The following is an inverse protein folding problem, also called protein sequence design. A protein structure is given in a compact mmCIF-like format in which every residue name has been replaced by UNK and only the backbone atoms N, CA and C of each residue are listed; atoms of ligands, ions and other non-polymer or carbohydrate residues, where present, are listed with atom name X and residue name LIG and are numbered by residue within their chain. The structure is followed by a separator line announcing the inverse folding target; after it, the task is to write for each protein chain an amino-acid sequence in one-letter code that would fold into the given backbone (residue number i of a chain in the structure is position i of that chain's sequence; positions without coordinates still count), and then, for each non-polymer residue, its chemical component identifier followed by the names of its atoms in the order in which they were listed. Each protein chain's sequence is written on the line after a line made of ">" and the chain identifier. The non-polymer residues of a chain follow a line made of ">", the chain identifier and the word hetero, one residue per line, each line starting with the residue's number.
data_IF_750175180011
#
_entry.id   IF_750175180011
#
_cell.length_a   1.000
_cell.length_b   1.000
_cell.length_c   1.000
_cell.angle_alpha   90.00
_cell.angle_beta   90.00
_cell.angle_gamma   90.00
#
_symmetry.space_group_name_H-M   'P 1'
#
loop_
_entity.id
_entity.type
_entity.pdbx_description
1 polymer ?
#
# COMPACT_ATOMS: atom_id res chain seq x y z
N UNK A 1 -3.10 9.95 -10.64
CA UNK A 1 -3.52 8.92 -11.25
C UNK A 1 -3.31 7.72 -9.73
N UNK A 2 -4.62 7.80 -9.51
CA UNK A 2 -5.60 6.66 -8.51
C UNK A 2 -5.02 5.25 -9.15
N UNK A 3 -3.94 5.20 -8.63
CA UNK A 3 -3.52 3.20 -8.79
C UNK A 3 -4.75 2.17 -8.72
N UNK A 4 -5.36 1.51 -9.33
CA UNK A 4 -6.27 0.54 -9.13
C UNK A 4 -6.12 -0.15 -8.01
N UNK A 5 -6.79 -0.60 -7.35
CA UNK A 5 -6.73 -1.70 -5.64
C UNK A 5 -5.67 -2.41 -6.59
N UNK A 6 -6.33 -3.38 -7.77
CA UNK A 6 -5.59 -4.16 -8.14
C UNK A 6 -4.20 -4.04 -9.19
N UNK A 7 -3.97 -3.24 -9.21
CA UNK A 7 -2.52 -3.14 -9.62
C UNK A 7 -1.54 -3.11 -8.48
N UNK A 8 -1.87 -1.86 -7.08
CA UNK A 8 -1.62 -2.40 -5.77
C UNK A 8 -1.11 -3.60 -5.46
N UNK A 9 -2.61 -5.04 -5.71
CA UNK A 9 -2.31 -6.46 -5.03
C UNK A 9 -1.37 -6.83 -6.04
N UNK A 10 -1.43 -6.91 -7.33
CA UNK A 10 -0.31 -7.25 -8.34
C UNK A 10 1.12 -7.46 -8.13
N UNK A 11 1.37 -5.75 -7.80
CA UNK A 11 3.20 -5.16 -7.91
C UNK A 11 3.13 -6.12 -6.03
N UNK A 12 2.10 -6.01 -5.06
CA UNK A 12 2.38 -6.56 -4.37
C UNK A 12 2.42 -8.62 -4.23
N UNK A 13 1.78 -9.03 -4.79
CA UNK A 13 1.94 -10.82 -5.21
C UNK A 13 3.14 -10.37 -5.88
N UNK A 14 3.62 -9.92 -7.02
CA UNK A 14 4.98 -9.97 -7.55
C UNK A 14 6.59 -9.94 -6.20
N UNK A 15 6.08 -8.79 -5.40
CA UNK A 15 7.55 -8.96 -4.15
C UNK A 15 7.51 -10.45 -3.77
N UNK A 16 6.28 -10.86 -2.87
CA UNK A 16 6.03 -12.29 -2.31
C UNK A 16 6.30 -13.54 -2.66
N UNK A 17 6.16 -13.76 -3.84
CA UNK A 17 6.77 -14.60 -4.84
C UNK A 17 7.86 -15.60 -4.48
N UNK A 18 8.72 -14.91 -3.82
CA UNK A 18 10.27 -15.36 -3.51
C UNK A 18 9.91 -16.39 -2.25
N UNK A 19 9.25 -15.50 -1.42
CA UNK A 19 8.81 -15.75 -0.21
C UNK A 19 8.05 -17.22 -0.20
N UNK A 20 6.96 -17.16 -0.95
CA UNK A 20 5.86 -18.00 -1.73
C UNK A 20 6.61 -19.35 -1.93
N UNK A 21 7.71 -19.60 -3.01
CA UNK A 21 8.81 -20.60 -3.54
C UNK A 21 9.38 -21.15 -1.77
N UNK A 22 9.82 -20.28 -1.48
CA UNK A 22 10.56 -20.68 -0.11
C UNK A 22 9.58 -21.17 0.57
N UNK A 23 8.81 -21.05 1.03
CA UNK A 23 8.02 -21.44 1.85
C UNK A 23 7.32 -23.09 1.55
N UNK A 24 7.14 -22.75 0.54
CA UNK A 24 6.53 -24.18 -0.09
C UNK A 24 8.29 -25.06 -0.11
N UNK A 25 8.84 -24.64 -0.73
CA UNK A 25 9.83 -25.29 -0.77
C UNK A 25 10.34 -26.33 0.53
N UNK A 26 10.34 -25.17 1.56
CA UNK A 26 10.66 -25.89 3.27
C UNK A 26 9.18 -26.90 3.51
N UNK A 27 8.49 -26.24 3.01
CA UNK A 27 6.64 -27.44 3.89
C UNK A 27 6.86 -28.91 2.87
N UNK A 28 7.34 -28.49 1.22
CA UNK A 28 7.71 -30.33 0.50
C UNK A 28 8.48 -31.16 1.16
N UNK A 29 10.43 -30.35 1.15
CA UNK A 29 11.04 -30.63 2.63
C UNK A 29 10.87 -31.32 3.35
N UNK A 30 10.34 -30.47 4.51
CA UNK A 30 9.14 -31.34 5.71
C UNK A 30 8.64 -32.32 5.50
N UNK A 31 7.79 -32.82 4.65
CA UNK A 31 6.70 -33.33 4.40
C UNK A 31 7.62 -34.55 3.38
N UNK A 32 8.41 -34.24 2.49
CA UNK A 32 9.26 -35.41 2.51
C UNK A 32 10.25 -36.36 3.88
N UNK A 33 10.73 -35.72 4.92
CA UNK A 33 11.48 -36.10 5.79
C UNK A 33 10.15 -36.75 6.94
N UNK A 34 9.31 -35.87 6.93
CA UNK A 34 8.18 -37.08 7.39
C UNK A 34 7.39 -38.36 6.80
N UNK A 35 7.05 -38.62 5.56
CA UNK A 35 6.40 -39.46 5.17
C UNK A 35 7.28 -39.29 3.44
N UNK A 36 8.34 -40.09 3.30
CA UNK A 36 9.18 -40.15 2.24
C UNK A 36 8.29 -41.04 0.82
N UNK A 37 8.05 -39.80 -0.33
CA UNK A 37 6.99 -40.30 -1.24
C UNK A 37 7.44 -39.45 -2.11
N UNK A 38 6.73 -39.53 -3.70
CA UNK A 38 7.11 -38.53 -4.83
C UNK A 38 5.78 -37.45 -4.65
N UNK A 39 5.12 -37.59 -3.89
CA UNK A 39 3.70 -36.69 -3.77
C UNK A 39 4.20 -35.14 -3.66
N UNK A 40 5.66 -34.92 -2.54
CA UNK A 40 5.36 -33.68 -2.53
C UNK A 40 6.35 -32.71 -3.36
N UNK A 41 7.30 -33.80 -4.21
CA UNK A 41 7.56 -33.40 -5.20
C UNK A 41 6.80 -32.96 -6.23
N UNK A 42 5.41 -34.16 -6.37
CA UNK A 42 4.60 -33.67 -7.89
C UNK A 42 3.77 -32.19 -7.18
N UNK A 43 4.00 -32.34 -5.88
CA UNK A 43 3.17 -31.13 -5.64
C UNK A 43 3.78 -29.83 -5.41
N UNK A 44 4.67 -30.01 -5.38
CA UNK A 44 5.97 -28.92 -5.50
C UNK A 44 5.95 -28.07 -6.98
N UNK A 45 5.88 -29.14 -7.85
CA UNK A 45 5.96 -28.89 -9.29
C UNK A 45 4.41 -28.40 -9.80
N UNK A 46 3.68 -28.36 -9.01
CA UNK A 46 2.40 -28.29 -9.42
C UNK A 46 1.54 -26.80 -9.15
N UNK A 47 2.46 -26.78 -7.75
CA UNK A 47 2.58 -25.73 -6.98
C UNK A 47 2.92 -24.36 -8.03
N UNK A 48 4.94 -25.03 -8.97
CA UNK A 48 5.17 -24.01 -9.60
C UNK A 48 4.82 -23.56 -10.73
N UNK A 49 3.91 -24.60 -10.99
CA UNK A 49 2.55 -24.05 -12.46
C UNK A 49 1.82 -23.06 -11.86
N UNK A 50 1.08 -23.45 -11.15
CA UNK A 50 0.62 -22.47 -10.25
C UNK A 50 0.88 -20.81 -10.33
N UNK A 51 2.35 -20.77 -9.63
CA UNK A 51 2.60 -19.61 -9.39
C UNK A 51 2.88 -18.74 -10.99
N UNK A 52 3.33 -19.75 -12.10
CA UNK A 52 3.72 -19.39 -12.91
C UNK A 52 2.70 -18.97 -13.69
N UNK A 53 1.46 -19.51 -14.10
CA UNK A 53 -0.01 -19.05 -14.44
C UNK A 53 -0.64 -17.75 -13.62
N UNK A 54 -0.44 -17.30 -12.05
CA UNK A 54 -0.97 -16.38 -11.25
C UNK A 54 0.06 -15.26 -11.72
N UNK A 55 1.14 -15.55 -12.08
CA UNK A 55 1.94 -14.36 -12.68
C UNK A 55 1.70 -13.89 -14.52
N UNK A 56 1.50 -14.76 -14.71
CA UNK A 56 0.61 -14.39 -15.86
C UNK A 56 -0.32 -13.91 -16.63
N UNK A 57 -1.33 -14.28 -15.22
CA UNK A 57 -2.76 -13.95 -14.58
C UNK A 57 -2.41 -12.44 -14.63
N UNK A 58 -1.36 -12.04 -13.90
CA UNK A 58 -0.95 -10.13 -12.93
C UNK A 58 -0.37 -10.04 -13.51
N UNK A 59 0.47 -10.11 -14.63
CA UNK A 59 1.73 -9.40 -15.57
C UNK A 59 0.65 -8.06 -15.88
N UNK A 60 -0.26 -8.16 -16.85
CA UNK A 60 -1.26 -6.90 -17.58
C UNK A 60 -1.78 -5.42 -16.41
N UNK A 61 -2.16 -6.54 -15.15
CA UNK A 61 -2.17 -5.31 -13.61
C UNK A 61 -0.84 -4.57 -13.46
N UNK A 62 0.40 -4.88 -13.26
CA UNK A 62 1.66 -4.53 -13.54
C UNK A 62 2.07 -4.18 -14.45
N UNK A 63 1.87 -3.59 -15.34
CA UNK A 63 2.11 -2.94 -16.76
C UNK A 63 1.85 -1.78 -16.50
N UNK A 64 0.77 -1.61 -16.27
CA UNK A 64 -0.63 -0.30 -15.77
C UNK A 64 -1.54 -0.24 -17.22
N UNK A 65 -2.12 -1.52 -17.67
CA UNK A 65 -2.44 -1.57 -19.19
C UNK A 65 -4.06 -1.09 -18.27
N UNK A 66 -4.57 -0.07 -17.57
CA UNK A 66 -6.18 0.32 -17.36
C UNK A 66 -7.00 -0.36 -16.60
N UNK A 67 -8.05 -0.12 -16.25
CA UNK A 67 -9.05 -1.24 -15.63
C UNK A 67 -9.24 -2.64 -16.11
N UNK A 68 -9.31 -3.31 -15.22
CA UNK A 68 -9.47 -4.90 -15.54
C UNK A 68 -10.44 -4.98 -15.70
N UNK A 69 -11.12 -5.63 -16.96
CA UNK A 69 -12.69 -5.75 -17.14
C UNK A 69 -13.30 -6.82 -16.35
N UNK A 70 -14.13 -6.89 -16.11
CA UNK A 70 -15.24 -7.92 -15.62
C UNK A 70 -14.69 -9.19 -15.62
N UNK A 71 -14.41 -10.00 -16.67
CA UNK A 71 -14.22 -11.38 -17.31
C UNK A 71 -12.46 -11.80 -16.55
N UNK A 72 -12.10 -10.47 -16.56
CA UNK A 72 -11.02 -10.41 -15.95
C UNK A 72 -10.58 -10.54 -14.58
N UNK A 73 -11.25 -9.91 -13.96
CA UNK A 73 -11.28 -9.71 -12.71
C UNK A 73 -11.93 -11.29 -12.07
N UNK A 74 -12.99 -12.03 -12.92
CA UNK A 74 -13.51 -13.35 -12.23
C UNK A 74 -11.93 -14.02 -12.63
N UNK A 75 -11.29 -13.90 -13.42
CA UNK A 75 -10.14 -15.32 -14.29
C UNK A 75 -9.17 -14.89 -12.73
N UNK A 76 -8.63 -13.77 -12.09
CA UNK A 76 -7.60 -13.68 -11.66
C UNK A 76 -8.33 -14.25 -9.98
N UNK A 77 -9.63 -14.10 -10.50
CA UNK A 77 -9.87 -14.65 -8.56
C UNK A 77 -10.08 -15.91 -8.70
N UNK A 78 -10.19 -16.80 -10.17
CA UNK A 78 -10.57 -18.23 -10.17
C UNK A 78 -8.88 -18.40 -10.02
N UNK A 79 -7.78 -17.69 -11.12
CA UNK A 79 -6.17 -18.27 -10.71
C UNK A 79 -6.09 -18.22 -9.22
N UNK A 80 -6.36 -17.27 -8.36
CA UNK A 80 -6.22 -17.16 -6.92
C UNK A 80 -6.51 -17.94 -6.31
N UNK A 81 -7.71 -18.19 -6.31
CA UNK A 81 -8.70 -19.54 -5.40
C UNK A 81 -8.05 -21.11 -6.47
N UNK A 82 -7.67 -21.40 -7.41
CA UNK A 82 -6.87 -22.21 -7.43
C UNK A 82 -5.35 -22.62 -7.44
N UNK A 83 -4.81 -21.85 -6.70
CA UNK A 83 -3.43 -21.61 -6.71
C UNK A 83 -3.21 -21.74 -4.74
N UNK A 84 -4.40 -21.15 -4.49
CA UNK A 84 -4.32 -21.38 -2.87
C UNK A 84 -5.11 -23.05 -2.71
N UNK A 85 -5.98 -23.17 -3.42
CA UNK A 85 -6.01 -24.82 -3.08
C UNK A 85 -5.32 -25.95 -3.62
N UNK A 86 -4.43 -25.44 -4.71
CA UNK A 86 -3.06 -26.73 -4.83
C UNK A 86 -2.12 -26.47 -3.56
N UNK A 87 -1.90 -25.28 -2.98
CA UNK A 87 -1.01 -25.05 -2.08
C UNK A 87 -1.69 -25.57 -0.55
N UNK A 88 -3.03 -25.67 -0.71
CA UNK A 88 -3.22 -26.32 0.87
C UNK A 88 -3.43 -27.57 0.76
N UNK A 89 -3.09 -28.07 -0.32
CA UNK A 89 -3.55 -29.58 -0.98
C UNK A 89 -2.43 -30.35 -0.14
N UNK A 90 -1.14 -30.19 0.06
CA UNK A 90 -0.24 -31.05 0.73
C UNK A 90 -0.69 -30.99 2.43
N UNK A 91 -1.74 -30.45 2.78
CA UNK A 91 -2.31 -30.41 4.10
C UNK A 91 -2.97 -31.91 4.22
N UNK A 92 -3.41 -32.21 2.75
CA UNK A 92 -4.42 -33.58 2.76
C UNK A 92 -3.45 -34.54 2.76
N UNK A 93 -2.57 -34.76 2.25
CA UNK A 93 -1.50 -35.57 2.22
C UNK A 93 -0.51 -35.84 3.87
N UNK A 94 -0.54 -34.79 4.53
CA UNK A 94 0.41 -34.66 5.22
C UNK A 94 -0.79 -35.43 6.47
N UNK A 95 -2.06 -34.80 6.40
CA UNK A 95 -3.03 -35.17 7.40
C UNK A 95 -3.19 -36.80 7.86
N UNK A 96 -3.29 -37.42 6.42
CA UNK A 96 -3.43 -38.90 6.19
C UNK A 96 -2.09 -39.86 6.54
N UNK A 97 -0.60 -39.52 5.70
CA UNK A 97 -0.37 -40.27 5.39
C UNK A 97 1.23 -39.67 6.47
N UNK A 98 1.35 -38.43 7.23
CA UNK A 98 2.12 -37.72 7.72
C UNK A 98 2.45 -38.46 9.75
N UNK A 99 1.51 -40.02 9.43
CA UNK A 99 1.93 -40.16 10.82
C UNK A 99 0.83 -39.27 12.01
N UNK A 100 1.65 -39.81 13.38
CA UNK A 100 0.53 -39.06 14.56
C UNK A 100 1.02 -37.84 14.31
N UNK A 101 1.78 -37.26 13.83
CA UNK A 101 2.12 -35.76 14.09
C UNK A 101 1.83 -34.99 12.49
N UNK A 102 1.52 -35.74 12.22
CA UNK A 102 0.50 -35.03 10.29
C UNK A 102 -0.85 -33.78 10.58
N UNK A 103 -1.46 -34.34 11.40
CA UNK A 103 -2.94 -33.69 11.38
C UNK A 103 -2.28 -32.02 11.93
N UNK A 104 -1.52 -32.05 13.13
CA UNK A 104 -0.74 -30.89 14.13
C UNK A 104 0.02 -30.33 12.84
N UNK A 105 1.02 -30.50 12.14
CA UNK A 105 1.65 -29.82 10.71
C UNK A 105 1.02 -29.13 9.59
N UNK A 106 -0.02 -30.36 9.26
CA UNK A 106 -1.21 -29.64 8.32
C UNK A 106 -1.96 -28.76 9.04
N UNK A 107 -2.32 -28.41 10.19
CA UNK A 107 -3.29 -27.16 10.24
C UNK A 107 -2.00 -26.36 10.93
N UNK A 108 -0.55 -26.30 11.00
CA UNK A 108 -0.10 -25.29 11.29
C UNK A 108 0.00 -24.50 9.96
N UNK A 109 0.31 -25.84 8.92
CA UNK A 109 0.85 -25.10 7.19
C UNK A 109 -0.60 -24.22 7.35
N UNK A 110 -1.84 -24.82 7.02
CA UNK A 110 -2.97 -23.88 6.52
C UNK A 110 -2.94 -22.57 7.22
N UNK A 111 -3.14 -22.84 8.53
CA UNK A 111 -3.13 -21.46 9.59
C UNK A 111 -2.43 -20.44 9.13
N UNK A 112 -0.96 -20.83 8.87
CA UNK A 112 -0.34 -19.75 8.50
C UNK A 112 -0.48 -19.48 6.71
N UNK A 113 -0.69 -20.14 6.22
CA UNK A 113 -1.16 -19.77 4.88
C UNK A 113 -2.48 -18.88 4.94
N UNK A 114 -3.56 -19.48 5.35
CA UNK A 114 -4.57 -18.04 6.08
C UNK A 114 -4.33 -16.88 6.53
N UNK A 115 -3.32 -16.95 7.58
CA UNK A 115 -2.70 -15.29 7.56
C UNK A 115 -1.69 -15.01 6.40
N UNK A 116 -0.86 -15.23 5.87
CA UNK A 116 -0.15 -15.23 5.14
C UNK A 116 -1.54 -14.09 3.80
N UNK A 117 -2.39 -14.86 3.56
CA UNK A 117 -3.44 -14.24 2.10
C UNK A 117 -4.29 -13.11 3.15
N UNK A 118 -4.40 -13.10 4.03
CA UNK A 118 -5.27 -12.32 5.58
C UNK A 118 -4.64 -10.98 5.29
N UNK A 119 -3.29 -11.02 5.57
CA UNK A 119 -2.64 -9.68 5.60
C UNK A 119 -2.77 -9.05 4.52
N UNK A 120 -2.37 -9.34 3.29
CA UNK A 120 -1.41 -9.34 2.26
C UNK A 120 -2.54 -8.63 1.17
N UNK A 121 -4.07 -9.38 1.02
CA UNK A 121 -4.97 -9.24 0.10
C UNK A 121 -6.17 -8.10 0.42
N UNK A 122 -5.99 -7.64 1.80
CA UNK A 122 -7.38 -6.92 2.32
C UNK A 122 -7.46 -5.58 1.33
N UNK A 123 -7.18 -5.03 -0.03
CA UNK A 123 -7.43 -4.46 -0.47
C UNK A 123 -8.55 -4.21 -1.66
N UNK A 124 -8.84 -5.71 -1.48
CA UNK A 124 -9.93 -5.74 -2.72
C UNK A 124 -10.36 -7.54 -2.08
N UNK A 125 -11.77 -7.37 -1.92
CA UNK A 125 -12.81 -8.39 -1.23
C UNK A 125 -12.94 -9.23 -1.61
N UNK A 126 -13.01 -9.35 -3.60
CA UNK A 126 -13.38 -10.66 -4.03
C UNK A 126 -11.98 -11.34 -4.12
N UNK A 127 -11.02 -10.86 -4.44
CA UNK A 127 -9.63 -11.78 -4.45
C UNK A 127 -9.16 -12.29 -3.29
N UNK A 128 -9.53 -11.73 -2.08
CA UNK A 128 -9.74 -12.20 -0.64
C UNK A 128 -10.28 -13.00 -0.16
N UNK A 129 -12.02 -13.12 -0.94
CA UNK A 129 -12.54 -14.25 -0.65
C UNK A 129 -12.10 -15.41 -1.33
N UNK A 130 -11.86 -15.51 -2.43
CA UNK A 130 -11.32 -16.40 -3.68
C UNK A 130 -10.31 -17.39 -3.29
N UNK A 131 -9.73 -16.40 -2.61
CA UNK A 131 -8.16 -16.65 -2.01
C UNK A 131 -8.08 -17.58 -0.20
N UNK A 132 -9.39 -17.32 0.30
CA UNK A 132 -9.63 -17.81 1.73
C UNK A 132 -10.32 -18.91 1.97
N UNK A 133 -11.42 -19.06 0.96
CA UNK A 133 -12.41 -19.89 0.87
C UNK A 133 -11.45 -21.40 0.69
N UNK A 134 -10.86 -21.74 -0.62
CA UNK A 134 -9.81 -22.87 -0.16
C UNK A 134 -9.16 -23.30 0.77
N UNK A 135 -8.46 -22.36 1.47
CA UNK A 135 -7.73 -22.72 2.80
C UNK A 135 -8.69 -22.89 3.72
N UNK A 136 -9.70 -22.31 4.24
CA UNK A 136 -10.97 -22.88 5.10
C UNK A 136 -11.55 -23.57 4.97
N UNK A 137 -12.17 -24.22 3.84
CA UNK A 137 -12.27 -25.48 3.45
C UNK A 137 -11.24 -27.13 3.91
N UNK A 138 -10.01 -26.63 3.36
CA UNK A 138 -9.11 -27.44 4.04
C UNK A 138 -8.97 -27.59 5.68
N UNK A 139 -8.76 -26.41 5.85
CA UNK A 139 -8.87 -26.23 7.63
C UNK A 139 -9.73 -26.33 8.38
N UNK A 140 -11.32 -26.40 7.90
CA UNK A 140 -11.95 -27.09 8.71
C UNK A 140 -12.29 -28.66 8.39
N UNK A 141 -12.33 -28.46 7.15
CA UNK A 141 -12.56 -29.72 6.21
C UNK A 141 -12.16 -30.88 6.67
N UNK A 142 -10.90 -31.10 7.24
CA UNK A 142 -9.85 -32.36 7.51
C UNK A 142 -10.39 -32.64 8.95
N UNK A 143 -10.32 -31.85 9.53
CA UNK A 143 -10.75 -32.34 11.42
C UNK A 143 -12.16 -32.89 11.24
N UNK A 144 -13.34 -32.08 10.26
CA UNK A 144 -14.74 -32.68 10.70
C UNK A 144 -14.78 -33.80 9.74
N UNK A 145 -14.36 -33.93 8.42
CA UNK A 145 -13.96 -35.51 7.95
C UNK A 145 -13.68 -36.64 8.86
N UNK A 146 -12.40 -36.18 9.54
CA UNK A 146 -11.70 -37.49 10.38
C UNK A 146 -12.83 -37.53 11.33
N UNK A 147 -13.62 -36.77 11.88
CA UNK A 147 -14.46 -36.89 12.81
C UNK A 147 -15.98 -37.33 12.71
N UNK A 148 -16.44 -37.20 11.29
CA UNK A 148 -17.32 -37.98 10.57
C UNK A 148 -16.88 -39.70 10.61
N UNK A 149 -15.73 -39.71 9.88
CA UNK A 149 -15.27 -41.19 9.56
C UNK A 149 -14.82 -41.70 10.92
N UNK A 150 -14.26 -41.47 11.52
CA UNK A 150 -13.33 -41.92 12.64
C UNK A 150 -14.18 -41.71 14.12
N UNK A 151 -15.15 -41.15 14.52
CA UNK A 151 -15.35 -40.44 15.56
C UNK A 151 -14.64 -40.13 16.68
N UNK A 152 -13.35 -39.94 16.35
CA UNK A 152 -12.51 -39.41 17.40
C UNK A 152 -12.35 -38.18 18.04
N UNK A 153 -12.79 -38.16 19.55
CA UNK A 153 -12.37 -37.10 20.11
C UNK A 153 -11.95 -35.79 19.85
N UNK A 154 -10.41 -36.35 19.43
CA UNK A 154 -8.97 -35.37 19.21
C UNK A 154 -9.47 -34.50 18.04
N UNK A 155 -10.55 -34.91 17.33
CA UNK A 155 -10.64 -34.41 15.68
C UNK A 155 -11.63 -33.25 16.14
N UNK A 156 -12.54 -33.24 17.55
CA UNK A 156 -13.22 -32.34 17.78
C UNK A 156 -12.70 -31.34 18.32
N UNK A 157 -10.94 -31.68 19.40
CA UNK A 157 -10.11 -30.71 20.27
C UNK A 157 -9.79 -29.87 18.53
N UNK A 158 -9.55 -30.33 17.75
CA UNK A 158 -8.75 -29.94 16.48
C UNK A 158 -9.24 -28.79 15.93
N UNK A 159 -10.93 -29.65 15.69
CA UNK A 159 -12.26 -28.24 15.37
C UNK A 159 -12.24 -27.30 15.90
N UNK A 160 -12.37 -27.23 16.98
CA UNK A 160 -12.51 -26.44 17.90
C UNK A 160 -11.26 -25.27 17.97
N UNK A 161 -10.23 -25.69 18.52
CA UNK A 161 -8.86 -24.84 17.91
C UNK A 161 -9.12 -24.35 16.38
N UNK A 162 -9.48 -25.06 15.66
CA UNK A 162 -9.44 -24.33 14.60
C UNK A 162 -10.45 -23.21 13.91
N UNK A 163 -11.69 -23.70 14.82
CA UNK A 163 -12.93 -22.47 14.73
C UNK A 163 -12.28 -20.89 15.58
N UNK A 164 -11.55 -21.28 16.76
CA UNK A 164 -10.87 -20.06 17.43
C UNK A 164 -10.05 -19.15 17.07
N UNK A 165 -9.16 -19.72 15.92
CA UNK A 165 -7.71 -19.52 15.05
C UNK A 165 -8.79 -18.80 14.07
N UNK A 166 -9.84 -19.56 13.46
CA UNK A 166 -10.84 -18.40 12.34
C UNK A 166 -11.30 -17.15 13.11
N UNK A 167 -11.72 -17.31 14.64
CA UNK A 167 -12.50 -16.32 15.43
C UNK A 167 -11.39 -15.23 15.14
N UNK A 168 -10.06 -15.11 16.00
CA UNK A 168 -8.92 -14.35 16.03
C UNK A 168 -8.60 -13.94 15.00
N UNK A 169 -8.48 -14.73 13.62
CA UNK A 169 -8.12 -14.15 12.32
C UNK A 169 -8.88 -13.06 12.04
N UNK A 170 -10.35 -13.11 12.22
CA UNK A 170 -11.36 -12.13 11.42
C UNK A 170 -11.13 -11.27 12.48
N UNK A 171 -11.35 -11.40 13.40
CA UNK A 171 -10.66 -9.95 14.12
C UNK A 171 -9.55 -8.98 14.20
N UNK A 172 -8.66 -9.71 13.83
CA UNK A 172 -6.72 -9.42 13.39
C UNK A 172 -7.17 -8.97 12.06
N UNK A 173 -8.12 -9.01 11.01
CA UNK A 173 -8.13 -9.05 9.93
C UNK A 173 -9.07 -7.19 9.48
N UNK A 174 -10.13 -7.71 10.66
CA UNK A 174 -11.03 -6.16 10.85
C UNK A 174 -10.40 -5.38 11.30
N UNK A 175 -9.63 -5.60 12.50
CA UNK A 175 -8.79 -4.62 12.88
C UNK A 175 -7.72 -3.84 11.86
N UNK A 176 -6.87 -4.46 11.31
CA UNK A 176 -5.54 -4.46 10.31
C UNK A 176 -6.58 -3.41 8.84
N UNK A 177 -7.64 -3.54 8.58
CA UNK A 177 -8.32 -3.46 7.49
C UNK A 177 -8.73 -1.62 8.24
N UNK A 178 -9.20 -1.68 9.57
CA UNK A 178 -9.62 -0.23 10.08
C UNK A 178 -8.16 0.43 10.14
N UNK A 179 -6.94 -0.05 10.96
CA UNK A 179 -5.92 0.57 11.15
C UNK A 179 -5.55 1.30 9.34
N UNK A 180 -5.48 0.36 8.74
CA UNK A 180 -4.79 0.97 7.34
C UNK A 180 -5.67 1.97 6.41
N UNK A 181 -7.01 1.81 6.73
CA UNK A 181 -7.97 2.94 6.53
C UNK A 181 -7.82 3.97 7.22
N UNK A 182 -7.28 4.23 8.12
CA UNK A 182 -6.62 5.52 8.94
C UNK A 182 -5.73 6.14 8.87
N UNK A 183 -4.84 5.40 8.98
CA UNK A 183 -3.50 5.83 7.95
C UNK A 183 -3.63 6.39 6.38
N UNK A 184 -4.29 5.88 5.97
CA UNK A 184 -4.38 6.07 4.31
C UNK A 184 -5.41 7.67 4.64
N UNK A 185 -6.40 7.89 5.67
CA UNK A 185 -6.99 9.07 6.17
C UNK A 185 -5.97 10.00 6.25
N UNK A 186 -4.91 9.67 7.06
CA UNK A 186 -4.53 10.54 7.94
C UNK A 186 -3.71 11.29 6.91
N UNK A 187 -2.67 10.12 5.91
CA UNK A 187 -1.79 10.47 5.10
C UNK A 187 -2.24 11.26 4.22
N UNK A 188 -3.88 11.49 3.68
CA UNK A 188 -4.31 12.51 2.66
C UNK A 188 -4.16 13.61 3.26
N UNK A 189 -4.55 13.54 4.82
CA UNK A 189 -4.98 14.94 5.06
C UNK A 189 -3.80 15.86 5.79
N UNK A 190 -2.85 15.25 5.86
CA UNK A 190 -0.82 15.41 6.09
C UNK A 190 -0.90 16.02 4.47
N UNK A 191 -0.65 15.44 2.84
CA UNK A 191 -0.78 15.69 2.21
C UNK A 191 -1.56 17.51 1.60
N UNK A 192 -2.69 17.25 2.01
CA UNK A 192 -3.80 18.64 1.53
C UNK A 192 -3.51 19.49 2.52
N UNK A 193 -2.87 19.72 3.83
CA UNK A 193 -2.27 20.16 5.10
C UNK A 193 -0.91 21.20 4.61
N UNK A 194 0.23 20.47 4.00
CA UNK A 194 1.57 20.56 3.59
C UNK A 194 1.11 21.16 1.96
N UNK A 195 0.39 21.24 0.90
CA UNK A 195 0.25 21.70 -0.38
C UNK A 195 -0.15 23.14 0.11
N UNK A 196 -1.78 22.75 0.83
CA UNK A 196 -1.80 24.18 1.28
C UNK A 196 -1.04 25.17 2.05
N UNK A 197 -0.25 24.62 2.54
CA UNK A 197 0.82 25.44 3.47
C UNK A 197 2.13 25.83 2.31
N UNK A 198 2.31 25.06 1.26
CA UNK A 198 3.60 25.75 0.45
C UNK A 198 2.99 26.88 -0.26
N UNK A 199 1.63 26.53 -0.94
CA UNK A 199 0.69 27.82 -1.46
C UNK A 199 0.71 28.74 -0.95
N UNK A 200 0.26 29.05 0.40
CA UNK A 200 0.84 30.05 1.17
C UNK A 200 1.82 30.48 1.40
N UNK A 201 3.07 29.76 1.92
CA UNK A 201 4.32 30.19 1.54
C UNK A 201 4.75 30.73 0.34
N UNK A 202 4.07 30.37 -0.85
CA UNK A 202 5.04 30.70 -2.22
C UNK A 202 3.64 32.00 -2.41
N UNK A 203 2.70 32.15 -2.54
CA UNK A 203 1.90 33.29 -2.49
C UNK A 203 2.44 34.88 -1.07
N UNK A 204 3.28 34.35 -0.09
CA UNK A 204 3.83 35.18 0.66
C UNK A 204 5.44 35.95 0.33
N UNK A 205 6.04 34.90 -0.39
CA UNK A 205 6.94 34.89 -0.98
C UNK A 205 6.93 36.06 -2.66
N UNK A 206 5.58 35.56 -3.30
CA UNK A 206 5.57 36.35 -4.26
C UNK A 206 4.72 38.22 -4.01
N UNK A 207 4.14 37.96 -3.14
CA UNK A 207 3.78 39.34 -2.23
C UNK A 207 5.06 40.08 -1.53
N UNK A 208 6.19 39.47 -0.78
CA UNK A 208 7.16 40.28 -0.68
C UNK A 208 8.11 40.65 -1.88
N UNK A 209 8.44 39.97 -2.94
CA UNK A 209 8.82 40.10 -3.81
C UNK A 209 8.19 41.72 -4.77
N UNK A 210 7.00 41.64 -4.88
CA UNK A 210 6.01 42.91 -5.42
C UNK A 210 6.16 43.78 -4.22
N UNK A 211 6.23 43.57 -3.24
CA UNK A 211 6.39 44.91 -2.44
C UNK A 211 7.51 45.01 -2.37
N UNK A 212 8.40 44.63 -2.45
CA UNK A 212 9.97 44.93 -2.28
C UNK A 212 10.74 45.47 -3.69
N UNK A 213 9.99 45.50 -4.62
CA UNK A 213 10.12 46.16 -6.08
C UNK A 213 9.50 47.57 -6.02
N UNK A 214 8.36 47.18 -5.20
CA UNK A 214 7.34 48.55 -5.30
C UNK A 214 7.82 49.79 -4.45
N UNK A 215 8.59 49.05 -3.15
CA UNK A 215 9.17 50.16 -2.37
C UNK A 215 10.32 50.66 -2.98
N UNK A 216 11.33 49.90 -3.77
CA UNK A 216 12.45 50.35 -4.47
C UNK A 216 12.37 51.69 -5.40
N UNK A 217 11.23 52.02 -6.13
CA UNK A 217 10.55 53.33 -6.38
C UNK A 217 10.80 53.97 -5.77
N UNK A 218 10.15 54.64 -4.89
CA UNK A 218 9.34 55.84 -4.08
C UNK A 218 10.98 55.98 -3.06
N UNK A 219 11.76 54.66 -2.49
CA UNK A 219 12.69 54.68 -1.91
C UNK A 219 14.05 55.75 -2.54
N UNK A 220 14.06 55.54 -3.94
CA UNK A 220 15.61 55.86 -4.87
C UNK A 220 14.97 57.81 -4.80
N UNK A 221 13.77 58.04 -5.09
CA UNK A 221 13.14 58.92 -5.40
C UNK A 221 13.34 60.36 -4.02
N UNK A 222 13.37 59.07 -2.84
CA UNK A 222 13.61 59.98 -1.63
C UNK A 222 14.64 60.57 -1.34
N UNK A 223 15.66 59.25 -1.39
CA UNK A 223 17.30 59.47 -1.32
C UNK A 223 17.75 60.03 -2.73
N UNK A 224 17.27 60.32 -3.53
CA UNK A 224 17.86 61.33 -4.87
C UNK A 224 18.03 62.82 -4.29
N UNK A 225 17.21 63.11 -3.61
CA UNK A 225 16.35 64.47 -3.17
C UNK A 225 17.59 65.14 -2.54
N UNK A 226 17.96 65.16 -1.60
CA UNK A 226 19.42 65.38 -0.94
C UNK A 226 20.71 65.70 -1.53
N UNK A 227 20.65 64.26 -2.40
CA UNK A 227 22.04 64.22 -3.33
C UNK A 227 21.71 65.49 -4.28
N UNK A 228 20.31 65.83 -4.86
CA UNK A 228 20.46 66.58 -5.99
C UNK A 228 20.87 68.03 -5.42
N UNK A 229 20.53 68.45 -4.01
CA UNK A 229 20.51 69.78 -3.59
C UNK A 229 22.25 69.84 -3.24
N UNK A 230 22.48 68.63 -2.71
CA UNK A 230 24.25 68.22 -2.22
C UNK A 230 25.52 68.95 -3.37
N UNK A 231 25.18 68.18 -4.72
CA UNK A 231 25.45 68.56 -5.98
C UNK A 231 25.13 70.22 -6.62
N UNK A 232 23.88 70.25 -5.87
CA UNK A 232 23.72 71.78 -6.24
C UNK A 232 24.31 73.15 -5.37
N UNK A 233 24.87 72.89 -4.46
CA UNK A 233 26.10 73.63 -3.75
C UNK A 233 24.59 74.39 -2.97
N UNK A 234 24.05 73.85 -2.67
CA UNK A 234 23.01 74.52 -1.12
C UNK A 234 23.36 74.64 0.30
N UNK A 235 24.07 75.97 0.63
CA UNK A 235 23.88 76.34 2.25
C UNK A 235 22.83 76.93 2.59
N UNK A 236 22.45 76.80 3.99
CA UNK A 236 21.06 77.15 4.60
C UNK A 236 21.61 78.43 5.23
N UNK A 237 20.92 79.89 5.02
CA UNK A 237 21.19 80.85 5.97
C UNK A 237 19.80 81.27 5.61
N UNK A 238 19.06 81.52 6.47
CA UNK A 238 17.85 81.54 6.92
C UNK A 238 16.97 82.53 5.94
N UNK A 239 15.62 81.84 5.86
CA UNK A 239 14.13 82.41 5.56
C UNK A 239 14.01 83.61 4.73
N UNK A 240 13.64 83.05 3.49
CA UNK A 240 12.19 83.60 2.96
C UNK A 240 11.69 82.36 2.17
N UNK A 241 10.39 82.07 1.84
CA UNK A 241 9.74 80.93 1.37
C UNK A 241 9.32 82.03 0.17
N UNK A 242 9.51 81.59 -1.36
CA UNK A 242 9.36 82.14 -2.44
C UNK A 242 9.04 81.41 -3.37
N UNK A 243 8.70 81.39 -4.68
CA UNK A 243 7.12 80.54 -5.06
C UNK A 243 8.02 79.32 -6.12
N UNK A 244 9.68 79.18 -6.25
CA UNK A 244 10.38 78.29 -7.05
C UNK A 244 9.80 76.97 -6.48
N UNK A 245 8.88 76.69 -5.62
CA UNK A 245 8.60 75.25 -5.49
C UNK A 245 7.31 74.36 -6.08
N UNK A 246 7.15 74.58 -7.08
CA UNK A 246 5.97 74.48 -8.34
C UNK A 246 6.39 73.95 -9.33
N UNK A 247 7.38 74.37 -9.75
CA UNK A 247 8.33 73.95 -11.29
C UNK A 247 9.25 72.91 -11.17
N UNK A 248 9.20 72.26 -9.79
CA UNK A 248 9.60 71.12 -9.76
C UNK A 248 9.35 69.75 -9.52
N UNK A 249 7.39 69.77 -9.61
CA UNK A 249 6.92 68.59 -10.15
C UNK A 249 7.08 68.31 -11.33
N UNK A 250 7.34 68.64 -12.25
CA UNK A 250 7.76 68.76 -13.77
C UNK A 250 8.87 67.95 -14.26
N UNK A 251 9.55 67.72 -13.41
CA UNK A 251 11.24 67.09 -13.06
C UNK A 251 10.81 65.87 -13.15
N UNK A 252 10.29 65.10 -11.75
CA UNK A 252 10.47 64.26 -11.70
C UNK A 252 9.27 63.38 -12.70
N UNK A 253 8.85 63.53 -13.91
CA UNK A 253 8.08 62.76 -14.90
C UNK A 253 8.55 61.99 -16.09
N UNK A 254 10.22 62.38 -16.25
CA UNK A 254 10.45 61.88 -17.28
C UNK A 254 11.77 60.89 -17.48
N UNK A 255 11.99 60.18 -16.34
CA UNK A 255 12.32 58.87 -16.34
C UNK A 255 11.84 57.71 -15.97
#
# INVERSE_FOLDING_TARGET
>A
MLTSGYAAVATARGRELPTRIGLALFIGGAAMVMSPSIWPVIWFTTMLAGQALDWIAFRPMRLGEGEPSRARRAFCAGVAALNTAIYSSIAVYLWFQGGPFGPLFAMIQVAGALLHVSLHMHHVRPLLIASVIPHATYFLGLPLLTLAMTRDLAAVAILIAALLYVAHLVVAVKQSIRTTGDMQAARTEALTQRDRAEHASAAKSEFLAVISHEIRTPLNAVISRPTCCAAAGWTPSSASMSPCCWTAATCCWAC
#
